data_IF_523675710732
#
_entry.id   IF_523675710732
#
_cell.length_a   1.000
_cell.length_b   1.000
_cell.length_c   1.000
_cell.angle_alpha   90.00
_cell.angle_beta   90.00
_cell.angle_gamma   90.00
#
_symmetry.space_group_name_H-M   'P 1'
#
loop_
_entity.id
_entity.type
_entity.pdbx_description
1 polymer ?
#
# COMPACT_ATOMS: atom_id res chain seq x y z
N UNK A 1 -36.58 -64.92 -6.01
CA UNK A 1 -37.10 -63.34 -5.76
C UNK A 1 -36.10 -62.32 -5.49
N UNK A 2 -35.61 -61.44 -5.52
CA UNK A 2 -35.17 -60.29 -5.39
C UNK A 2 -33.95 -60.51 -4.65
N UNK A 3 -33.01 -60.42 -5.27
CA UNK A 3 -31.53 -59.78 -4.75
C UNK A 3 -32.01 -58.04 -4.54
N UNK A 4 -31.36 -57.90 -3.23
CA UNK A 4 -31.22 -56.47 -2.60
C UNK A 4 -29.95 -56.19 -1.79
N UNK A 5 -29.17 -55.93 -2.80
CA UNK A 5 -27.72 -55.10 -2.79
C UNK A 5 -28.21 -53.86 -2.06
N UNK A 6 -28.16 -54.08 -0.40
CA UNK A 6 -27.27 -52.83 0.28
C UNK A 6 -26.32 -51.85 -0.21
N UNK A 7 -25.93 -51.17 -1.23
CA UNK A 7 -25.23 -50.22 -1.12
C UNK A 7 -25.16 -48.79 -0.37
N UNK A 8 -24.45 -49.37 0.97
CA UNK A 8 -23.95 -48.42 1.76
C UNK A 8 -22.80 -47.50 1.64
N UNK A 9 -23.42 -45.92 1.48
CA UNK A 9 -22.73 -44.98 0.59
C UNK A 9 -21.96 -44.22 1.70
N UNK A 10 -20.50 -44.54 2.24
CA UNK A 10 -20.16 -43.86 3.05
C UNK A 10 -20.07 -42.12 2.21
N UNK A 11 -20.54 -41.38 2.72
CA UNK A 11 -20.20 -40.12 2.49
C UNK A 11 -19.04 -39.53 3.31
N UNK A 12 -17.90 -39.58 2.80
CA UNK A 12 -16.51 -39.01 3.26
C UNK A 12 -16.57 -37.27 3.12
N UNK A 13 -17.29 -37.04 4.35
CA UNK A 13 -17.35 -35.48 4.46
C UNK A 13 -15.67 -35.05 4.72
N UNK A 14 -15.16 -35.00 3.86
CA UNK A 14 -13.42 -33.66 3.59
C UNK A 14 -13.94 -32.76 4.07
N UNK A 15 -14.45 -32.68 5.65
CA UNK A 15 -14.50 -30.96 5.75
C UNK A 15 -12.81 -30.61 5.69
N UNK A 16 -12.99 -29.96 4.58
CA UNK A 16 -11.74 -28.81 4.96
C UNK A 16 -11.85 -28.13 6.08
N UNK A 17 -11.63 -28.26 6.99
CA UNK A 17 -10.90 -27.10 7.56
C UNK A 17 -9.94 -26.06 7.60
N UNK A 18 -10.45 -24.75 6.77
CA UNK A 18 -10.01 -23.45 6.83
C UNK A 18 -9.31 -23.43 8.19
N UNK A 19 -7.80 -23.84 8.32
CA UNK A 19 -7.28 -22.86 9.07
C UNK A 19 -7.41 -21.66 9.40
N UNK A 20 -8.36 -21.11 10.46
CA UNK A 20 -8.59 -19.97 10.34
C UNK A 20 -7.42 -19.36 11.40
N UNK A 21 -6.46 -18.68 10.77
CA UNK A 21 -5.00 -17.75 11.25
C UNK A 21 -5.91 -17.43 12.85
N UNK A 22 -5.28 -17.54 13.96
CA UNK A 22 -5.84 -17.38 15.35
C UNK A 22 -5.72 -15.95 15.34
N UNK A 23 -7.21 -15.01 15.59
CA UNK A 23 -7.11 -13.48 15.34
C UNK A 23 -7.83 -13.48 16.72
N UNK A 24 -6.42 -13.00 17.56
CA UNK A 24 -6.70 -12.88 19.10
C UNK A 24 -5.87 -11.79 19.50
N UNK A 25 -5.10 -10.71 18.80
CA UNK A 25 -4.73 -9.87 18.68
C UNK A 25 -5.24 -8.57 18.20
N UNK A 26 -5.20 -7.51 18.84
CA UNK A 26 -5.67 -6.37 18.42
C UNK A 26 -4.85 -5.60 16.81
N UNK A 27 -5.39 -4.92 15.99
CA UNK A 27 -4.38 -3.91 15.44
C UNK A 27 -4.31 -3.32 15.93
N UNK A 28 -2.57 -3.13 15.68
CA UNK A 28 -1.80 -2.23 16.69
C UNK A 28 -0.66 -1.19 15.96
N UNK A 29 -0.64 -0.51 15.88
CA UNK A 29 0.62 1.01 15.51
C UNK A 29 1.23 1.39 16.63
N UNK A 30 2.58 1.01 16.62
CA UNK A 30 3.58 1.57 16.91
C UNK A 30 4.51 3.10 16.16
N UNK A 31 4.11 3.98 16.67
CA UNK A 31 5.20 5.13 15.67
C UNK A 31 6.58 5.25 15.74
N UNK A 32 7.25 5.74 15.27
CA UNK A 32 8.74 5.98 14.98
C UNK A 32 8.32 7.31 15.69
N UNK A 33 9.77 7.80 16.53
CA UNK A 33 9.92 8.74 17.57
C UNK A 33 11.06 9.60 16.73
N UNK A 34 11.62 9.16 15.37
CA UNK A 34 13.21 10.48 15.13
C UNK A 34 13.00 9.31 13.96
N UNK A 35 13.58 10.25 12.97
CA UNK A 35 14.09 10.27 11.69
C UNK A 35 15.17 8.73 11.59
N UNK A 36 15.80 8.18 13.07
CA UNK A 36 16.72 7.67 13.00
C UNK A 36 15.50 5.64 13.17
N UNK A 37 14.69 5.83 14.24
CA UNK A 37 13.64 5.14 14.32
C UNK A 37 13.15 4.52 12.86
N UNK A 38 13.16 5.11 11.86
CA UNK A 38 12.22 5.10 10.73
C UNK A 38 13.39 4.10 9.75
N UNK A 39 14.22 5.04 9.83
CA UNK A 39 15.60 4.23 8.81
C UNK A 39 15.67 2.73 9.31
N UNK A 40 16.37 2.61 10.97
CA UNK A 40 16.10 0.98 11.86
C UNK A 40 15.14 0.20 11.63
N UNK A 41 13.94 0.84 11.26
CA UNK A 41 12.36 0.11 11.01
C UNK A 41 12.20 -0.46 9.40
N UNK A 42 12.70 0.35 8.55
CA UNK A 42 12.86 -0.13 7.01
C UNK A 42 14.39 -1.16 6.79
N UNK A 43 15.12 -0.93 7.41
CA UNK A 43 16.47 -2.03 7.83
C UNK A 43 16.22 -3.19 8.08
N UNK A 44 15.46 -2.86 9.23
CA UNK A 44 14.99 -4.05 10.02
C UNK A 44 13.79 -5.07 9.35
N UNK A 45 12.96 -4.33 8.70
CA UNK A 45 11.33 -4.92 8.69
C UNK A 45 11.40 -5.41 6.66
N UNK A 46 11.81 -3.87 6.36
CA UNK A 46 11.08 -4.06 4.60
C UNK A 46 12.11 -4.80 4.09
N UNK A 47 13.41 -3.83 4.42
CA UNK A 47 14.74 -4.91 3.73
C UNK A 47 15.32 -6.35 4.25
N UNK A 48 14.95 -6.94 5.63
CA UNK A 48 15.42 -7.94 5.88
C UNK A 48 15.51 -9.27 5.62
N UNK A 49 15.12 -9.43 4.02
CA UNK A 49 15.07 -10.35 3.26
C UNK A 49 15.86 -10.34 2.76
N UNK A 50 16.53 -9.20 2.39
CA UNK A 50 17.90 -8.33 1.26
C UNK A 50 18.83 -8.47 1.79
N UNK A 51 20.15 -9.08 1.16
CA UNK A 51 21.89 -9.01 1.90
C UNK A 51 21.70 -7.40 2.13
N UNK A 52 22.41 -7.10 3.33
CA UNK A 52 22.70 -5.19 3.85
C UNK A 52 23.56 -4.57 2.42
N UNK A 53 24.61 -5.70 1.89
CA UNK A 53 25.50 -5.00 0.57
C UNK A 53 24.59 -4.32 -0.40
N UNK A 54 23.36 -5.08 -0.71
CA UNK A 54 22.48 -4.93 -1.71
C UNK A 54 21.54 -3.92 -1.39
N UNK A 55 21.83 -2.84 -0.34
CA UNK A 55 20.60 -1.86 0.06
C UNK A 55 21.89 -0.94 0.03
N UNK A 56 21.78 0.58 -0.16
CA UNK A 56 22.59 1.80 0.38
C UNK A 56 21.51 3.09 0.15
N UNK A 57 22.18 4.01 0.37
CA UNK A 57 21.96 5.23 0.64
C UNK A 57 20.34 5.30 1.20
N UNK A 58 19.60 4.61 2.19
CA UNK A 58 18.50 4.44 2.74
C UNK A 58 18.74 5.97 2.94
N UNK A 59 17.35 6.94 2.76
CA UNK A 59 16.83 8.66 3.48
C UNK A 59 15.55 7.99 3.69
N UNK A 60 15.36 9.48 4.44
CA UNK A 60 13.84 9.60 5.16
C UNK A 60 13.97 10.93 5.61
N UNK A 61 12.34 11.57 4.34
CA UNK A 61 12.17 13.11 4.28
C UNK A 61 10.71 12.98 4.96
N UNK A 62 10.72 13.88 5.88
CA UNK A 62 9.13 14.15 6.49
C UNK A 62 9.09 13.34 7.97
N UNK A 63 7.99 14.38 8.62
CA UNK A 63 7.72 13.66 9.88
C UNK A 63 7.77 12.41 10.66
N UNK A 64 8.82 11.95 11.24
CA UNK A 64 8.90 10.62 11.94
C UNK A 64 7.15 9.81 12.54
N UNK A 65 6.65 11.15 12.77
CA UNK A 65 5.55 10.74 13.80
C UNK A 65 4.53 9.84 12.45
N UNK A 66 4.56 10.32 11.20
CA UNK A 66 3.90 9.66 10.21
C UNK A 66 4.16 8.41 9.20
N UNK A 67 5.11 7.74 10.42
CA UNK A 67 5.97 6.29 10.21
C UNK A 67 5.51 5.66 11.32
N UNK A 68 5.05 4.13 11.56
CA UNK A 68 5.11 3.37 12.15
C UNK A 68 4.97 1.74 11.85
N UNK A 69 5.37 0.61 12.78
CA UNK A 69 5.34 -0.72 12.81
C UNK A 69 3.75 -0.82 12.91
N UNK A 70 3.27 -1.57 12.36
CA UNK A 70 1.79 -2.17 12.43
C UNK A 70 1.90 -3.85 12.74
N UNK A 71 1.04 -4.19 13.58
CA UNK A 71 0.87 -5.88 14.33
C UNK A 71 -0.51 -6.03 13.91
N UNK A 72 -1.11 -7.32 13.76
CA UNK A 72 -2.35 -7.95 13.49
C UNK A 72 -3.07 -7.42 12.50
N UNK A 73 -2.97 -7.02 11.46
CA UNK A 73 -3.32 -6.66 10.24
C UNK A 73 -3.96 -6.99 9.42
N UNK A 74 -4.02 -8.60 9.67
CA UNK A 74 -4.36 -9.34 8.46
C UNK A 74 -5.44 -9.22 7.81
N UNK A 75 -6.83 -8.36 8.32
CA UNK A 75 -7.77 -7.46 8.17
C UNK A 75 -7.19 -6.70 6.46
N UNK A 76 -5.95 -6.15 6.16
CA UNK A 76 -5.62 -5.63 5.60
C UNK A 76 -5.40 -6.95 4.00
N UNK A 77 -5.31 -7.95 4.56
CA UNK A 77 -5.14 -9.09 3.20
C UNK A 77 -3.76 -9.63 2.93
N UNK A 78 -2.29 -9.12 4.20
CA UNK A 78 -1.31 -9.63 4.40
C UNK A 78 -1.13 -10.94 4.32
N UNK A 79 -0.17 -11.91 4.45
CA UNK A 79 0.07 -13.13 4.94
C UNK A 79 0.75 -12.90 6.38
N UNK A 80 1.38 -11.88 6.76
CA UNK A 80 2.33 -11.56 7.73
C UNK A 80 0.90 -10.83 8.92
N UNK A 81 0.24 -10.18 8.35
CA UNK A 81 -0.75 -9.48 9.01
C UNK A 81 0.20 -8.32 10.08
N UNK A 82 1.67 -7.66 9.47
CA UNK A 82 2.37 -6.83 9.83
C UNK A 82 3.42 -6.24 8.99
N UNK A 83 4.30 -5.06 9.31
CA UNK A 83 4.66 -4.14 8.28
C UNK A 83 4.88 -2.83 8.99
N UNK A 84 5.24 -1.98 7.84
CA UNK A 84 5.17 -0.52 7.93
C UNK A 84 3.80 0.33 7.43
N UNK A 85 3.62 0.90 8.19
CA UNK A 85 2.45 2.22 7.79
C UNK A 85 3.24 3.60 8.06
N UNK A 86 3.17 4.33 6.19
CA UNK A 86 3.39 5.69 6.24
C UNK A 86 2.43 6.49 5.51
N UNK A 87 2.15 7.03 6.27
CA UNK A 87 0.86 7.86 6.24
C UNK A 87 0.98 9.79 5.87
N UNK A 88 -0.29 10.34 5.63
CA UNK A 88 -0.13 11.68 5.85
C UNK A 88 -0.81 12.82 6.67
N UNK A 89 -0.73 11.25 7.51
CA UNK A 89 -1.30 12.00 8.88
C UNK A 89 -0.20 11.26 10.04
N UNK A 90 -0.57 11.11 11.25
CA UNK A 90 0.19 10.65 12.55
C UNK A 90 0.04 9.07 12.25
N UNK A 91 1.06 7.95 12.17
CA UNK A 91 0.71 6.63 12.33
C UNK A 91 0.30 6.44 13.56
N UNK A 92 0.27 6.60 14.77
CA UNK A 92 -0.04 7.44 16.12
C UNK A 92 -1.86 6.48 15.96
N UNK A 93 -2.56 7.22 15.05
CA UNK A 93 -3.88 7.20 14.85
C UNK A 93 -4.57 5.97 13.76
N UNK A 94 -3.68 5.76 13.51
CA UNK A 94 -4.22 4.60 12.00
C UNK A 94 -4.64 3.04 13.01
N UNK A 95 -4.48 2.77 13.92
CA UNK A 95 -4.66 1.99 14.77
C UNK A 95 -6.38 2.51 15.57
N UNK A 96 -6.85 3.35 15.27
CA UNK A 96 -7.98 4.42 16.23
C UNK A 96 -9.17 3.44 15.26
N UNK A 97 -10.58 3.43 15.77
CA UNK A 97 -11.79 3.75 15.17
C UNK A 97 -12.45 4.65 14.58
N UNK A 98 -13.28 3.82 12.96
CA UNK A 98 -13.55 4.92 12.75
C UNK A 98 -14.90 5.94 13.32
N UNK A 99 -15.12 6.91 13.16
CA UNK A 99 -16.30 7.70 14.00
C UNK A 99 -17.45 7.93 12.96
N UNK A 100 -19.05 7.73 13.27
CA UNK A 100 -20.12 7.91 12.14
C UNK A 100 -20.39 9.29 12.32
N UNK A 101 -19.87 10.09 10.94
CA UNK A 101 -20.47 11.44 10.75
C UNK A 101 -19.36 11.99 11.23
N UNK A 102 -18.18 11.94 11.37
CA UNK A 102 -16.73 12.59 11.30
C UNK A 102 -16.39 12.37 9.47
N UNK A 103 -15.58 13.46 9.18
CA UNK A 103 -15.00 13.67 7.77
C UNK A 103 -13.71 12.79 8.16
N UNK A 104 -12.86 13.67 9.18
CA UNK A 104 -11.66 13.38 9.59
C UNK A 104 -11.82 12.35 11.23
N UNK A 105 -11.07 11.22 10.87
CA UNK A 105 -10.80 10.55 11.84
C UNK A 105 -9.31 10.36 12.37
N UNK A 106 -8.63 10.24 11.50
CA UNK A 106 -7.12 10.59 11.71
C UNK A 106 -6.82 12.17 11.56
N UNK A 107 -5.20 12.16 12.06
CA UNK A 107 -4.92 13.63 12.36
C UNK A 107 -5.13 14.63 11.36
N UNK A 108 -4.96 15.87 11.44
CA UNK A 108 -5.01 16.52 10.71
C UNK A 108 -3.05 17.34 11.12
N UNK A 109 -2.74 17.34 9.34
CA UNK A 109 -1.55 17.53 9.46
C UNK A 109 -0.51 17.03 10.05
N UNK A 110 0.50 16.93 9.15
CA UNK A 110 2.04 16.65 9.88
C UNK A 110 3.31 17.65 9.60
N UNK A 111 4.17 18.03 10.04
CA UNK A 111 5.27 18.73 9.86
C UNK A 111 5.54 17.94 8.45
N UNK A 112 5.11 17.36 7.61
CA UNK A 112 6.30 16.63 6.39
C UNK A 112 7.05 17.30 5.20
N UNK A 113 6.93 17.17 4.45
CA UNK A 113 7.54 17.51 3.21
C UNK A 113 6.92 18.06 2.41
N UNK A 114 7.34 19.70 2.21
CA UNK A 114 5.92 20.36 0.97
C UNK A 114 6.65 20.57 -0.59
N UNK A 115 5.55 20.29 -1.47
CA UNK A 115 5.71 20.89 -2.56
C UNK A 115 6.99 20.00 -3.04
N UNK A 116 6.87 18.32 -3.05
CA UNK A 116 7.90 16.99 -3.63
C UNK A 116 7.24 17.46 -5.10
N UNK A 117 8.32 17.58 -6.11
CA UNK A 117 7.62 17.68 -7.57
C UNK A 117 7.17 16.31 -8.10
N UNK A 118 7.77 14.83 -7.19
CA UNK A 118 6.78 13.88 -7.83
C UNK A 118 5.55 13.87 -7.55
N UNK A 119 5.43 14.06 -6.51
CA UNK A 119 3.87 13.95 -5.84
C UNK A 119 2.81 15.35 -6.70
N UNK A 120 3.40 16.36 -6.47
CA UNK A 120 2.77 17.44 -7.21
C UNK A 120 2.31 16.90 -8.54
N UNK A 121 3.43 16.38 -9.51
CA UNK A 121 3.21 15.62 -11.08
C UNK A 121 2.32 14.21 -11.11
N UNK A 122 2.19 13.66 -9.49
CA UNK A 122 0.67 12.92 -9.70
C UNK A 122 -0.48 13.18 -9.51
N UNK A 123 -0.34 14.38 -8.69
CA UNK A 123 -1.46 15.46 -7.95
C UNK A 123 -1.98 16.36 -9.29
N UNK A 124 -1.80 16.13 -10.81
CA UNK A 124 -1.76 16.75 -11.87
C UNK A 124 -1.44 18.26 -12.02
N UNK A 125 -0.47 18.71 -10.96
CA UNK A 125 0.39 20.23 -11.06
C UNK A 125 -0.22 20.51 -9.46
N UNK A 126 -1.01 19.88 -8.57
CA UNK A 126 -1.71 20.56 -7.14
C UNK A 126 -0.35 20.31 -6.41
N UNK A 127 -0.33 21.27 -5.55
CA UNK A 127 0.75 21.42 -4.37
C UNK A 127 0.85 20.41 -3.57
N UNK A 128 1.18 19.51 -3.38
CA UNK A 128 1.59 18.57 -2.35
C UNK A 128 1.83 19.19 -0.57
N UNK A 129 1.13 18.20 0.35
CA UNK A 129 1.53 18.00 1.55
C UNK A 129 2.04 17.26 2.40
N UNK A 130 2.78 17.41 3.31
CA UNK A 130 2.48 16.38 4.77
C UNK A 130 3.28 15.66 3.84
N UNK A 131 4.35 15.39 3.21
CA UNK A 131 4.90 14.38 2.37
C UNK A 131 5.97 13.52 3.37
N UNK A 132 5.69 12.26 3.23
CA UNK A 132 6.41 11.10 3.94
C UNK A 132 7.00 10.01 3.09
N UNK A 133 8.34 10.58 2.77
CA UNK A 133 9.18 10.06 1.48
C UNK A 133 10.28 8.97 2.28
N UNK A 134 10.70 8.12 1.97
CA UNK A 134 11.89 6.99 1.72
C UNK A 134 12.52 6.82 0.52
N UNK A 135 13.48 7.22 0.62
CA UNK A 135 14.30 6.83 -0.78
C UNK A 135 15.77 6.08 -0.18
N UNK A 136 16.02 5.13 -1.14
CA UNK A 136 16.81 4.16 -1.25
C UNK A 136 17.96 3.76 -2.58
N UNK A 137 18.66 3.30 -2.27
CA UNK A 137 19.57 2.41 -3.70
C UNK A 137 19.48 0.99 -3.46
N UNK A 138 19.17 0.52 -4.31
CA UNK A 138 19.78 -1.62 -4.13
C UNK A 138 20.00 -1.96 -5.32
N UNK A 139 21.00 -2.98 -5.29
CA UNK A 139 21.25 -3.88 -6.22
C UNK A 139 20.22 -5.22 -6.36
N UNK A 140 19.79 -5.19 -7.65
CA UNK A 140 19.14 -6.50 -8.00
C UNK A 140 19.72 -7.85 -7.86
N UNK A 141 19.58 -8.75 -7.41
CA UNK A 141 19.93 -10.38 -7.82
C UNK A 141 19.52 -11.09 -9.13
N UNK A 142 18.29 -10.14 -9.62
CA UNK A 142 17.39 -10.82 -10.11
C UNK A 142 16.21 -9.54 -11.06
N UNK A 143 15.91 -10.50 -12.33
CA UNK A 143 15.70 -9.46 -13.45
C UNK A 143 14.03 -8.95 -12.92
N UNK A 144 14.01 -8.71 -11.19
CA UNK A 144 12.37 -8.29 -11.03
C UNK A 144 12.47 -8.10 -9.26
N UNK A 145 11.93 -6.32 -9.30
CA UNK A 145 11.96 -6.69 -8.04
C UNK A 145 10.00 -6.82 -7.31
N UNK A 146 9.92 -6.66 -6.50
CA UNK A 146 8.99 -7.39 -5.85
C UNK A 146 9.01 -6.67 -4.29
N UNK A 147 7.32 -5.68 -3.91
CA UNK A 147 7.05 -6.12 -2.81
C UNK A 147 5.40 -5.55 -2.52
N UNK A 148 4.80 -5.60 -1.59
CA UNK A 148 3.38 -6.03 -1.10
C UNK A 148 2.57 -4.75 -0.71
N UNK A 149 1.78 -4.17 -1.13
CA UNK A 149 1.18 -2.44 -0.59
C UNK A 149 -0.23 -2.73 -0.33
N UNK A 150 -1.07 -1.84 0.43
CA UNK A 150 -1.90 -1.40 0.75
C UNK A 150 -2.28 -0.31 0.59
N UNK A 151 -3.05 0.23 -0.44
CA UNK A 151 -3.72 1.82 0.00
C UNK A 151 -5.02 2.20 0.34
N UNK A 152 -4.56 2.80 1.71
CA UNK A 152 -5.79 3.73 2.32
C UNK A 152 -6.01 4.76 2.40
N UNK A 153 -7.26 5.60 2.76
CA UNK A 153 -7.61 6.60 3.07
C UNK A 153 -8.79 7.16 3.40
N UNK A 154 -8.90 7.87 4.02
CA UNK A 154 -10.07 8.40 5.11
C UNK A 154 -11.15 9.18 3.84
N UNK A 155 -10.71 10.07 2.84
CA UNK A 155 -11.19 10.56 1.80
C UNK A 155 -12.39 9.56 0.94
N UNK A 156 -12.39 8.51 1.19
CA UNK A 156 -12.91 7.50 0.55
C UNK A 156 -14.47 7.86 1.35
N UNK A 157 -15.72 7.53 1.33
CA UNK A 157 -16.22 7.72 -0.05
C UNK A 157 -16.82 9.41 -0.31
N UNK A 158 -16.63 10.19 0.59
CA UNK A 158 -16.90 11.56 0.80
C UNK A 158 -16.35 12.47 -0.67
N UNK A 159 -14.75 11.80 -0.96
CA UNK A 159 -14.20 13.12 -1.74
C UNK A 159 -13.83 12.03 -3.13
N UNK A 160 -14.20 11.26 -3.02
CA UNK A 160 -13.97 10.52 -4.80
C UNK A 160 -15.08 11.34 -5.69
N UNK A 161 -13.81 11.70 -6.56
CA UNK A 161 -14.06 13.11 -7.82
C UNK A 161 -14.58 13.75 -7.64
N UNK A 162 -13.63 14.43 -6.02
CA UNK A 162 -13.61 15.85 -5.93
C UNK A 162 -12.41 16.41 -5.94
N UNK A 163 -11.12 16.32 -6.92
CA UNK A 163 -9.82 16.98 -6.97
C UNK A 163 -9.12 16.59 -5.62
N UNK A 164 -9.23 16.30 -4.57
CA UNK A 164 -8.50 15.84 -3.56
C UNK A 164 -8.37 14.22 -3.84
N UNK A 165 -6.88 14.50 -4.12
CA UNK A 165 -6.61 12.66 -4.69
C UNK A 165 -4.75 12.50 -4.68
N UNK A 166 -4.96 12.37 -2.73
CA UNK A 166 -3.71 12.22 -1.98
C UNK A 166 -2.72 11.51 -3.15
N UNK A 167 -1.31 12.33 -3.37
CA UNK A 167 -1.01 11.63 -4.02
C UNK A 167 0.41 10.60 -3.44
N UNK A 168 0.06 8.96 -3.86
CA UNK A 168 0.88 8.00 -3.54
C UNK A 168 1.72 7.53 -4.96
N UNK A 169 3.35 7.86 -5.18
CA UNK A 169 4.12 7.19 -6.04
C UNK A 169 5.21 6.03 -5.74
N UNK A 170 5.16 5.34 -6.02
CA UNK A 170 6.76 4.83 -5.89
C UNK A 170 7.55 4.39 -7.55
N UNK A 171 8.38 5.55 -7.60
CA UNK A 171 8.95 6.41 -8.23
C UNK A 171 10.61 4.94 -8.28
N UNK A 172 10.75 4.42 -9.58
CA UNK A 172 12.15 3.71 -10.17
C UNK A 172 12.94 4.21 -10.94
N UNK A 173 14.02 4.35 -10.83
CA UNK A 173 14.95 4.69 -12.18
C UNK A 173 16.08 3.91 -11.89
N UNK A 174 16.87 3.84 -13.14
CA UNK A 174 18.12 3.09 -13.23
C UNK A 174 18.16 2.41 -14.61
N UNK A 175 19.22 1.80 -14.90
CA UNK A 175 19.06 1.10 -16.39
C UNK A 175 17.99 0.56 -16.74
N UNK A 176 17.56 0.99 -18.41
CA UNK A 176 16.39 0.47 -18.61
C UNK A 176 14.84 0.90 -18.58
N UNK A 177 15.30 2.17 -17.79
CA UNK A 177 13.92 3.03 -17.18
C UNK A 177 14.29 4.40 -17.53
N UNK A 178 13.00 4.76 -18.29
CA UNK A 178 12.85 6.22 -19.03
C UNK A 178 11.71 7.25 -18.74
N UNK A 179 11.25 7.12 -17.82
CA UNK A 179 9.95 8.11 -17.12
C UNK A 179 10.04 8.91 -16.77
N UNK A 180 8.48 9.82 -16.55
CA UNK A 180 8.35 10.90 -16.74
C UNK A 180 8.85 11.96 -15.20
N UNK A 181 9.57 11.39 -14.22
CA UNK A 181 9.32 11.95 -12.99
C UNK A 181 10.82 12.23 -12.93
N UNK A 182 11.23 12.37 -11.69
CA UNK A 182 12.33 13.11 -11.33
C UNK A 182 13.64 11.83 -11.22
N UNK A 183 14.89 12.34 -11.67
CA UNK A 183 16.28 11.09 -12.24
C UNK A 183 15.24 10.33 -13.21
N UNK A 184 14.58 10.49 -14.34
CA UNK A 184 13.73 10.08 -15.28
C UNK A 184 13.26 8.86 -14.56
N UNK A 185 12.52 8.79 -13.39
CA UNK A 185 12.04 7.65 -12.61
C UNK A 185 10.22 7.37 -13.40
N UNK A 186 10.37 5.87 -13.35
CA UNK A 186 9.06 5.38 -13.68
C UNK A 186 7.74 5.39 -12.55
N UNK A 187 6.88 5.45 -12.39
CA UNK A 187 5.72 4.65 -11.57
C UNK A 187 5.26 3.80 -11.44
N UNK A 188 5.57 3.08 -10.74
CA UNK A 188 5.34 1.41 -10.80
C UNK A 188 4.16 1.03 -9.87
N UNK A 189 3.59 1.80 -8.93
CA UNK A 189 2.48 1.91 -7.98
C UNK A 189 1.01 1.90 -9.00
N UNK A 190 1.26 1.05 -9.62
CA UNK A 190 -0.24 0.54 -10.94
C UNK A 190 -1.00 -0.37 -10.59
N UNK A 191 -1.99 -0.30 -10.91
CA UNK A 191 -3.13 -1.73 -10.77
C UNK A 191 -2.73 -2.80 -11.61
N UNK A 192 -3.05 -3.79 -10.88
CA UNK A 192 -2.39 -5.11 -11.75
C UNK A 192 -2.90 -5.47 -12.98
N UNK A 193 -1.76 -5.29 -14.24
CA UNK A 193 -2.05 -5.32 -15.73
C UNK A 193 -2.12 -4.14 -16.58
N UNK A 194 -2.14 -2.57 -15.53
CA UNK A 194 -2.72 -1.31 -16.36
C UNK A 194 -1.26 -0.73 -15.77
N UNK A 195 -1.56 0.64 -16.68
CA UNK A 195 -1.02 1.74 -16.62
C UNK A 195 -1.56 2.54 -15.77
N UNK A 196 -2.60 2.68 -14.83
CA UNK A 196 -3.33 3.21 -13.47
C UNK A 196 -2.69 3.38 -12.53
N UNK A 197 -1.99 4.38 -11.99
CA UNK A 197 -2.07 4.58 -10.62
C UNK A 197 -2.82 4.61 -9.83
N UNK A 198 -2.50 3.88 -8.53
CA UNK A 198 -3.24 3.77 -7.17
C UNK A 198 -3.42 5.18 -6.96
N UNK A 199 -4.90 5.43 -6.72
CA UNK A 199 -5.50 6.40 -6.34
C UNK A 199 -7.10 6.35 -5.58
N UNK A 200 -7.54 7.21 -4.84
CA UNK A 200 -9.14 7.31 -4.42
C UNK A 200 -10.25 7.12 -5.90
N UNK A 201 -9.86 8.45 -6.87
CA UNK A 201 -10.11 8.43 -7.94
C UNK A 201 -10.49 7.11 -8.58
N UNK A 202 -9.11 6.14 -8.79
CA UNK A 202 -8.99 4.82 -9.30
C UNK A 202 -9.35 3.55 -8.80
N UNK A 203 -9.65 3.57 -7.34
CA UNK A 203 -10.00 2.36 -6.75
C UNK A 203 -11.48 3.03 -5.75
N UNK A 204 -12.50 2.76 -6.34
CA UNK A 204 -13.92 3.07 -5.75
C UNK A 204 -15.33 2.18 -5.99
N UNK A 205 -16.08 2.74 -5.28
CA UNK A 205 -17.57 2.04 -5.34
C UNK A 205 -18.75 3.69 -5.38
N UNK A 206 -17.94 4.92 -6.10
CA UNK A 206 -18.98 5.70 -6.61
C UNK A 206 -18.64 6.51 -5.68
N UNK A 207 -19.55 7.93 -5.50
CA UNK A 207 -19.11 8.88 -4.82
C UNK A 207 -20.14 8.93 -3.59
N UNK A 208 -20.52 9.73 -2.24
CA UNK A 208 -21.38 10.37 -1.72
C UNK A 208 -21.58 9.55 -0.47
N UNK A 209 -21.39 8.52 -0.08
CA UNK A 209 -21.62 7.78 0.64
C UNK A 209 -20.72 8.45 2.03
N UNK A 210 -20.97 8.88 3.00
CA UNK A 210 -20.22 8.84 4.63
C UNK A 210 -20.38 7.76 5.35
N UNK A 211 -19.14 8.24 6.34
CA UNK A 211 -19.14 7.20 7.27
C UNK A 211 -20.64 6.97 7.76
N UNK A 212 -20.78 5.30 8.09
CA UNK A 212 -21.94 5.14 8.72
C UNK A 212 -23.46 5.69 7.45
N UNK A 213 -23.46 5.97 6.63
CA UNK A 213 -24.46 6.70 5.82
C UNK A 213 -25.04 5.61 4.61
N UNK A 214 -24.32 4.11 4.50
CA UNK A 214 -25.05 3.65 3.29
C UNK A 214 -23.59 3.68 2.07
N UNK A 215 -23.12 2.35 1.87
CA UNK A 215 -21.94 2.50 0.32
C UNK A 215 -22.64 2.98 -0.15
N UNK A 216 -22.22 4.26 -0.74
CA UNK A 216 -22.05 4.87 -2.44
C UNK A 216 -22.58 3.91 -3.56
N UNK A 217 -22.87 4.24 -4.57
CA UNK A 217 -23.29 3.23 -6.16
C UNK A 217 -22.34 3.99 -7.20
N UNK A 218 -22.09 2.96 -7.52
CA UNK A 218 -21.04 3.09 -8.35
C UNK A 218 -19.80 1.73 -8.72
N UNK A 219 -18.57 2.06 -9.60
CA UNK A 219 -17.74 1.04 -9.55
C UNK A 219 -16.54 1.56 -10.69
N UNK A 220 -15.34 2.03 -10.31
CA UNK A 220 -14.14 2.00 -10.54
C UNK A 220 -12.97 1.62 -9.99
N UNK A 221 -12.69 0.39 -10.55
CA UNK A 221 -11.72 -0.47 -10.36
C UNK A 221 -12.26 -1.33 -8.82
N UNK A 222 -13.24 -1.31 -9.06
CA UNK A 222 -14.37 -1.96 -7.08
C UNK A 222 -13.71 -2.94 -6.80
N UNK A 223 -13.34 -3.95 -7.39
CA UNK A 223 -13.07 -5.37 -7.29
C UNK A 223 -11.64 -5.06 -6.65
N UNK A 224 -10.48 -3.88 -6.70
CA UNK A 224 -9.75 -3.93 -5.59
C UNK A 224 -9.96 -3.29 -4.36
N UNK A 225 -11.67 -2.62 -4.75
CA UNK A 225 -11.69 -1.60 -3.18
C UNK A 225 -12.23 -2.63 -2.25
N UNK A 226 -12.48 -2.28 -1.17
CA UNK A 226 -12.41 -2.76 0.50
C UNK A 226 -13.19 -1.78 1.23
N UNK A 227 -14.27 -1.69 1.66
CA UNK A 227 -15.40 -0.93 2.36
C UNK A 227 -15.10 -1.38 4.07
N UNK A 228 -14.64 -0.11 4.37
CA UNK A 228 -15.04 -0.20 6.50
C UNK A 228 -15.45 0.70 6.96
N UNK A 229 -15.94 1.28 6.06
CA UNK A 229 -16.87 2.73 6.47
C UNK A 229 -18.25 2.58 7.41
N UNK A 230 -18.39 0.96 7.54
CA UNK A 230 -19.52 1.07 8.18
C UNK A 230 -19.83 0.27 9.20
N UNK A 231 -20.35 0.35 10.53
CA UNK A 231 -19.94 0.05 11.79
C UNK A 231 -20.09 -1.20 11.87
N UNK A 232 -20.96 -2.21 11.25
CA UNK A 232 -20.79 -3.75 11.07
C UNK A 232 -19.85 -4.26 10.89
N UNK A 233 -18.72 -3.80 10.04
CA UNK A 233 -17.18 -4.11 9.51
C UNK A 233 -16.59 -4.53 10.89
N UNK A 234 -15.84 -5.31 10.89
CA UNK A 234 -14.82 -6.01 12.07
C UNK A 234 -13.56 -4.56 12.41
N UNK A 235 -12.86 -4.31 10.71
CA UNK A 235 -12.18 -3.25 10.67
C UNK A 235 -12.41 -1.80 11.09
N UNK A 236 -13.76 -1.39 11.14
CA UNK A 236 -13.98 -0.49 11.61
C UNK A 236 -13.34 0.24 12.77
N UNK A 237 -13.86 -0.54 13.70
CA UNK A 237 -13.80 -0.62 14.93
C UNK A 237 -11.98 -0.60 15.87
N UNK A 238 -10.72 0.12 14.51
CA UNK A 238 -9.68 -0.50 14.36
C UNK A 238 -8.80 -0.10 13.83
N UNK A 239 -9.43 0.52 12.86
CA UNK A 239 -8.98 1.32 11.30
C UNK A 239 -9.27 2.23 11.45
N UNK A 240 -8.61 3.25 11.11
CA UNK A 240 -9.20 4.84 11.10
C UNK A 240 -9.58 5.28 9.89
N UNK A 241 -9.27 4.77 8.71
CA UNK A 241 -9.50 4.95 7.01
C UNK A 241 -10.74 4.44 7.03
N UNK A 242 -11.50 5.03 6.42
CA UNK A 242 -12.85 4.99 6.05
C UNK A 242 -13.19 3.76 4.61
N UNK A 243 -11.78 3.58 4.05
CA UNK A 243 -11.60 2.17 3.20
C UNK A 243 -10.41 1.57 2.32
N UNK A 244 -9.82 0.86 1.79
CA UNK A 244 -8.53 0.16 1.48
C UNK A 244 -8.67 -0.76 0.58
N UNK A 245 -7.61 -0.63 -0.27
CA UNK A 245 -7.25 -1.79 -1.28
C UNK A 245 -6.99 -2.93 -1.13
N UNK A 246 -7.21 -3.80 -2.13
CA UNK A 246 -6.82 -5.02 -1.90
C UNK A 246 -5.17 -5.02 -1.83
N UNK A 247 -4.72 -5.76 -1.67
CA UNK A 247 -2.92 -6.17 -1.76
C UNK A 247 -2.58 -6.01 -3.09
N UNK A 248 -2.12 -5.16 -3.57
CA UNK A 248 -1.21 -5.09 -4.71
C UNK A 248 0.06 -5.28 -4.31
N UNK A 249 0.71 -5.71 -5.52
CA UNK A 249 2.06 -6.37 -5.95
C UNK A 249 3.13 -5.33 -6.77
N UNK A 250 3.72 -4.83 -6.61
CA UNK A 250 4.79 -4.17 -7.39
C UNK A 250 5.33 -5.45 -8.25
N UNK A 251 5.86 -5.52 -9.42
CA UNK A 251 6.46 -6.76 -10.21
C UNK A 251 6.83 -5.79 -11.33
N UNK A 252 7.60 -4.94 -11.11
CA UNK A 252 8.46 -4.78 -12.30
C UNK A 252 9.65 -5.26 -12.77
N UNK A 253 10.20 -5.46 -14.06
CA UNK A 253 11.50 -6.38 -14.63
C UNK A 253 12.57 -5.11 -14.64
N UNK A 254 13.58 -5.57 -14.15
CA UNK A 254 14.83 -4.64 -14.39
C UNK A 254 15.59 -5.43 -15.00
N UNK A 255 16.63 -5.15 -14.88
CA UNK A 255 18.28 -5.53 -15.18
C UNK A 255 18.99 -6.12 -13.76
N UNK A 256 19.77 -7.25 -13.53
CA UNK A 256 20.15 -7.92 -12.31
C UNK A 256 21.76 -6.62 -12.66
N UNK A 257 22.37 -6.61 -11.37
CA UNK A 257 23.63 -6.38 -11.56
C UNK A 257 24.34 -4.71 -11.68
N UNK A 258 22.98 -3.97 -11.89
CA UNK A 258 23.28 -2.33 -12.07
C UNK A 258 22.65 -1.98 -10.19
N UNK A 259 22.77 -0.84 -9.79
CA UNK A 259 22.34 -0.16 -9.09
C UNK A 259 20.88 0.62 -9.77
N UNK A 260 19.67 0.80 -8.70
CA UNK A 260 18.71 1.43 -9.09
C UNK A 260 18.43 2.08 -7.93
N UNK A 261 17.78 3.35 -8.30
CA UNK A 261 17.36 4.10 -6.96
C UNK A 261 15.67 3.91 -6.90
N UNK A 262 15.06 3.83 -5.51
CA UNK A 262 13.79 3.88 -5.27
C UNK A 262 13.46 4.67 -4.54
N UNK A 263 12.65 5.80 -4.73
CA UNK A 263 11.84 6.59 -4.16
C UNK A 263 10.30 6.03 -4.05
N UNK A 264 9.91 5.88 -2.33
CA UNK A 264 8.29 5.59 -2.28
C UNK A 264 7.96 6.89 -1.43
N UNK A 265 6.80 7.89 -1.74
CA UNK A 265 6.14 9.08 -1.39
C UNK A 265 4.94 9.09 -1.71
N UNK A 266 4.64 9.66 0.16
CA UNK A 266 2.90 9.41 -0.19
C UNK A 266 2.91 11.06 0.38
N UNK A 267 1.69 12.29 -0.18
CA UNK A 267 1.76 13.36 0.74
C UNK A 267 -0.16 13.74 0.34
N UNK A 268 -0.59 14.82 1.02
CA UNK A 268 -1.97 15.19 0.85
C UNK A 268 -1.80 16.02 -0.53
N UNK A 269 -3.23 16.47 -1.22
CA UNK A 269 -3.09 16.78 -2.47
C UNK A 269 -4.03 17.84 -2.45
N UNK A 270 -3.77 19.44 -2.67
CA UNK A 270 -4.61 20.58 -2.39
C UNK A 270 -5.01 20.65 -0.89
N UNK A 271 -5.17 20.15 -0.06
CA UNK A 271 -5.28 20.72 0.95
C UNK A 271 -4.67 20.04 2.10
N UNK A 272 -3.89 19.69 3.81
CA UNK A 272 -3.48 19.17 4.38
C UNK A 272 -4.64 18.57 5.46
N UNK A 273 -5.72 18.19 5.19
CA UNK A 273 -6.95 18.33 6.48
C UNK A 273 -7.20 16.61 6.47
N UNK A 274 -7.13 15.61 5.16
CA UNK A 274 -7.56 14.15 5.09
C UNK A 274 -6.43 13.67 5.27
N UNK A 275 -6.39 12.02 5.76
CA UNK A 275 -5.62 11.13 5.63
C UNK A 275 -5.16 9.68 4.74
N UNK A 276 -4.18 9.83 3.99
CA UNK A 276 -4.00 8.63 3.40
C UNK A 276 -3.10 8.21 3.95
N UNK A 277 -2.79 6.61 3.58
CA UNK A 277 -1.80 5.54 3.98
C UNK A 277 -1.21 4.68 2.85
N UNK A 278 -0.02 4.32 3.21
CA UNK A 278 0.35 3.28 2.84
C UNK A 278 1.04 2.15 3.60
N UNK A 279 0.24 0.54 3.66
CA UNK A 279 0.51 0.28 4.42
C UNK A 279 1.78 -0.90 3.40
N UNK A 280 2.88 -1.23 4.51
CA UNK A 280 4.21 -1.99 3.34
C UNK A 280 4.32 -3.43 4.18
N UNK A 281 3.89 -4.76 3.45
CA UNK A 281 3.99 -5.97 4.07
C UNK A 281 5.45 -6.00 4.52
N UNK A 282 6.00 -6.50 5.52
CA UNK A 282 6.90 -6.84 6.00
C UNK A 282 7.76 -7.98 4.53
N UNK A 283 9.09 -7.61 5.09
CA UNK A 283 9.54 -9.10 4.37
C UNK A 283 9.71 -9.12 2.49
N UNK A 284 8.83 -8.10 2.17
CA UNK A 284 7.63 -7.96 0.65
C UNK A 284 9.04 -7.61 0.11
N UNK A 285 9.51 -6.67 0.00
CA UNK A 285 10.96 -6.43 -0.82
C UNK A 285 12.09 -6.99 -0.80
N UNK A 286 11.91 -7.72 -2.35
CA UNK A 286 12.50 -9.02 -2.86
C UNK A 286 13.26 -8.64 -4.13
N UNK A 287 14.01 -9.06 -4.69
CA UNK A 287 14.40 -9.60 -6.26
C UNK A 287 14.82 -10.44 -6.88
N UNK A 288 13.50 -10.94 -7.59
CA UNK A 288 13.19 -12.45 -7.52
C UNK A 288 12.69 -13.05 -9.31
N UNK A 289 13.11 -13.55 -9.95
CA UNK A 289 12.76 -14.13 -11.57
C UNK A 289 14.04 -14.08 -12.29
N UNK A 290 14.28 -15.55 -12.78
CA UNK A 290 15.52 -15.88 -13.36
C UNK A 290 14.77 -15.37 -15.40
N UNK A 291 15.62 -13.81 -15.77
CA UNK A 291 15.32 -13.92 -17.48
C UNK A 291 16.75 -13.86 -17.55
N UNK A 292 17.04 -15.28 -18.41
CA UNK A 292 18.37 -15.09 -19.27
C UNK A 292 18.55 -14.12 -20.11
N UNK A 293 19.42 -13.01 -19.96
CA UNK A 293 19.84 -12.14 -21.02
C UNK A 293 19.72 -12.73 -22.67
N UNK A 294 18.49 -12.59 -23.21
CA UNK A 294 18.51 -12.98 -24.44
C UNK A 294 18.93 -11.61 -25.58
N UNK A 295 20.13 -11.73 -25.53
CA UNK A 295 21.31 -10.67 -26.54
C UNK A 295 20.47 -10.70 -27.85
N UNK A 296 19.56 -9.56 -28.07
CA UNK A 296 19.05 -9.14 -29.08
C UNK A 296 17.37 -8.61 -29.07
N UNK A 297 16.98 -8.60 -28.26
CA UNK A 297 15.51 -8.45 -28.29
C UNK A 297 14.95 -7.04 -28.01
N UNK A 298 14.71 -6.13 -28.60
CA UNK A 298 14.18 -4.84 -27.69
C UNK A 298 12.50 -5.03 -27.64
N UNK A 299 12.97 -4.55 -26.68
CA UNK A 299 11.55 -4.16 -25.90
C UNK A 299 10.77 -3.12 -26.65
N UNK A 300 9.76 -3.58 -28.00
CA UNK A 300 8.84 -2.52 -28.50
C UNK A 300 7.17 -2.09 -27.42
N UNK A 301 7.69 -0.75 -27.67
CA UNK A 301 6.63 0.42 -26.65
C UNK A 301 5.26 -0.58 -27.20
#
# INVERSE_FOLDING_TARGET
MKKITLILMIILAFGLKQQSKAQDSNFEVTPCQDSMAVIDLFDSVFFSVMPSQNIANLQFSGDPSAVGYFEAGYFLGFDSGKGIVLTTGKAADADNMNICGSAANASTNNNGVQGDPDLQQINNGSSSYDGCIIEFDFLPKSNKIQFNYVFASEEYNDYVFAAFNDGFGLFLSGEGIDGDFTNNADNVALLPGSNISVSIDNVNIGKGGKTCSGAPTGCTNCEYFINNSESGDPAFNKFVYDAYTKVFRVGQYIFHGEWYHVKIAIGDSGDGVFDSAIFLEEKSFKTGGSVTRVSGLKIMK
#
